data_IF_873354782599
#
_entry.id   IF_873354782599
#
_cell.length_a   1.000
_cell.length_b   1.000
_cell.length_c   1.000
_cell.angle_alpha   90.00
_cell.angle_beta   90.00
_cell.angle_gamma   90.00
#
_symmetry.space_group_name_H-M   'P 1'
#
loop_
_entity.id
_entity.type
_entity.pdbx_description
1 polymer ?
#
# COMPACT_ATOMS: atom_id res chain seq x y z
N UNK A 1 9.43 -15.42 1.05
CA UNK A 1 7.74 -15.13 0.52
C UNK A 1 7.40 -15.95 0.35
N UNK A 2 5.88 -16.95 1.23
CA UNK A 2 5.39 -18.15 0.55
C UNK A 2 5.05 -18.05 -0.64
N UNK A 3 4.82 -19.34 -1.42
CA UNK A 3 4.44 -19.71 -2.54
C UNK A 3 2.98 -19.00 -3.05
N UNK A 4 1.94 -19.12 -2.15
CA UNK A 4 0.23 -18.73 -1.90
C UNK A 4 0.50 -17.25 -2.14
N UNK A 5 1.51 -16.21 -1.56
CA UNK A 5 1.43 -14.92 -1.53
C UNK A 5 2.04 -14.48 -3.09
N UNK A 6 3.24 -14.89 -3.85
CA UNK A 6 3.46 -15.07 -4.55
C UNK A 6 2.40 -15.01 -5.96
N UNK A 7 1.93 -15.79 -5.74
CA UNK A 7 0.80 -16.54 -6.59
C UNK A 7 -0.49 -15.53 -6.93
N UNK A 8 -0.79 -14.57 -5.61
CA UNK A 8 -2.04 -14.09 -5.19
C UNK A 8 -1.55 -12.85 -6.22
N UNK A 9 0.04 -12.21 -6.46
CA UNK A 9 0.32 -10.67 -6.87
C UNK A 9 0.62 -11.36 -8.02
N UNK A 10 1.34 -12.45 -8.41
CA UNK A 10 1.29 -12.83 -10.13
C UNK A 10 0.22 -12.54 -10.83
N UNK A 11 -1.24 -13.75 -10.12
CA UNK A 11 -2.29 -13.47 -11.11
C UNK A 11 -2.81 -12.31 -10.78
N UNK A 12 -2.57 -11.90 -10.08
CA UNK A 12 -3.36 -10.02 -9.83
C UNK A 12 -2.63 -9.30 -11.08
N UNK A 13 -1.31 -9.51 -10.89
CA UNK A 13 -0.44 -8.53 -12.01
C UNK A 13 -0.62 -8.93 -13.53
N UNK A 14 -0.78 -10.33 -13.42
CA UNK A 14 -1.05 -11.02 -14.84
C UNK A 14 -2.49 -10.20 -16.01
N UNK A 15 -3.14 -10.09 -14.73
CA UNK A 15 -4.53 -9.83 -15.12
C UNK A 15 -4.91 -8.42 -15.78
N UNK A 16 -3.69 -7.37 -14.95
CA UNK A 16 -3.58 -6.25 -15.30
C UNK A 16 -2.60 -5.35 -16.27
N UNK A 17 -1.67 -6.51 -16.37
CA UNK A 17 -0.58 -6.41 -17.59
C UNK A 17 -0.88 -6.80 -19.02
N UNK A 18 -1.76 -7.39 -19.28
CA UNK A 18 -2.82 -6.93 -20.72
C UNK A 18 -3.08 -5.93 -20.87
N UNK A 19 -3.58 -4.83 -19.89
CA UNK A 19 -4.36 -3.76 -20.44
C UNK A 19 -2.64 -3.01 -21.37
N UNK A 20 -1.63 -3.00 -20.85
CA UNK A 20 0.03 -2.47 -20.95
C UNK A 20 0.00 -3.10 -22.58
N UNK A 21 0.15 -4.53 -22.69
CA UNK A 21 0.27 -4.92 -23.58
C UNK A 21 -0.40 -4.66 -24.94
N UNK A 22 -1.87 -4.68 -24.43
CA UNK A 22 -2.87 -4.19 -25.39
C UNK A 22 -2.22 -2.50 -25.92
N UNK A 23 -2.59 -1.69 -24.82
CA UNK A 23 -1.56 -0.59 -24.91
C UNK A 23 -0.42 -0.23 -26.26
N UNK A 24 0.42 -0.87 -25.91
CA UNK A 24 1.57 -1.56 -27.26
C UNK A 24 1.15 -1.83 -28.59
N UNK A 25 0.81 -2.95 -28.47
CA UNK A 25 0.05 -3.74 -29.80
C UNK A 25 -1.12 -1.98 -30.66
N UNK A 26 -1.61 -1.45 -29.85
CA UNK A 26 -2.54 -0.37 -30.26
C UNK A 26 -1.47 0.78 -31.27
N UNK A 27 -0.71 1.21 -30.01
CA UNK A 27 0.49 1.95 -30.71
C UNK A 27 1.12 1.64 -31.90
N UNK A 28 1.70 0.51 -31.66
CA UNK A 28 2.41 -0.35 -32.71
C UNK A 28 2.09 -0.31 -34.40
N UNK A 29 0.40 -0.66 -34.31
CA UNK A 29 -0.81 -0.90 -35.07
C UNK A 29 -0.62 0.65 -35.91
N UNK A 30 -1.02 1.95 -35.23
CA UNK A 30 -0.88 3.12 -35.19
C UNK A 30 0.12 3.88 -36.15
N UNK A 31 1.36 3.45 -35.77
CA UNK A 31 2.43 3.69 -36.52
C UNK A 31 2.89 2.92 -37.53
N UNK A 32 2.73 1.57 -37.46
CA UNK A 32 2.33 1.10 -38.96
C UNK A 32 1.68 1.35 -39.75
N UNK A 33 0.33 2.07 -39.66
CA UNK A 33 -0.50 2.48 -40.42
C UNK A 33 0.09 3.50 -41.03
N UNK A 34 1.10 4.42 -40.08
CA UNK A 34 1.28 5.71 -40.43
C UNK A 34 2.22 5.56 -41.58
N UNK A 35 3.17 4.69 -41.33
CA UNK A 35 4.76 4.30 -42.38
C UNK A 35 4.13 3.65 -43.63
N UNK A 36 3.04 2.95 -43.53
CA UNK A 36 2.46 2.36 -44.68
C UNK A 36 2.00 3.24 -45.28
N UNK A 37 1.57 4.47 -44.91
CA UNK A 37 0.86 5.52 -45.68
C UNK A 37 1.97 6.37 -46.77
N UNK A 38 3.30 6.81 -45.78
CA UNK A 38 4.13 7.44 -46.34
C UNK A 38 4.89 6.50 -47.32
N UNK A 39 4.75 5.29 -47.10
CA UNK A 39 5.90 4.37 -48.37
C UNK A 39 5.19 4.57 -49.33
N UNK A 40 3.65 4.51 -49.38
CA UNK A 40 3.10 4.74 -51.07
C UNK A 40 3.31 6.18 -51.29
N UNK A 41 3.14 7.08 -50.50
CA UNK A 41 3.53 8.34 -50.77
C UNK A 41 4.30 8.74 -51.48
N UNK A 42 5.23 8.31 -51.00
CA UNK A 42 7.16 7.80 -51.56
C UNK A 42 7.32 7.21 -53.07
N UNK A 43 6.53 6.31 -53.00
CA UNK A 43 6.88 5.45 -53.85
C UNK A 43 6.00 4.91 -55.15
N UNK A 44 4.96 6.34 -55.12
CA UNK A 44 4.55 6.45 -56.17
C UNK A 44 3.35 5.57 -56.61
N UNK A 45 3.07 5.38 -55.35
CA UNK A 45 2.06 3.98 -55.85
C UNK A 45 0.64 4.65 -55.84
N UNK A 46 0.37 5.41 -55.70
CA UNK A 46 -0.87 6.21 -55.24
C UNK A 46 -1.58 6.79 -55.99
N UNK A 47 -0.39 7.13 -57.41
CA UNK A 47 -0.73 7.25 -59.18
C UNK A 47 -1.06 5.72 -59.92
N UNK A 48 -0.66 4.77 -59.31
CA UNK A 48 -1.30 3.34 -60.27
C UNK A 48 -2.48 3.24 -60.16
N UNK A 49 -3.20 3.45 -58.47
CA UNK A 49 -4.33 3.22 -58.21
C UNK A 49 -5.35 3.91 -58.93
N UNK A 50 -4.89 5.04 -59.66
CA UNK A 50 -6.15 5.86 -60.68
C UNK A 50 -5.88 5.46 -61.53
N UNK A 51 -5.01 4.67 -62.32
CA UNK A 51 -4.15 4.32 -63.47
C UNK A 51 -5.39 3.21 -64.28
N UNK A 52 -5.96 2.14 -63.29
CA UNK A 52 -6.40 0.82 -63.15
C UNK A 52 -8.05 1.72 -63.56
N UNK A 53 -8.61 2.91 -63.59
CA UNK A 53 -9.87 3.37 -63.19
C UNK A 53 -10.23 4.14 -64.10
N UNK A 54 -9.39 4.86 -64.97
CA UNK A 54 -9.47 5.53 -66.30
C UNK A 54 -10.43 5.07 -67.49
N UNK A 55 -10.93 4.44 -67.36
CA UNK A 55 -12.52 4.71 -68.03
C UNK A 55 -13.82 4.82 -66.91
N UNK A 56 -13.75 5.36 -65.51
CA UNK A 56 -14.64 6.11 -64.80
C UNK A 56 -15.45 7.52 -64.93
N UNK A 57 -14.58 8.33 -65.96
CA UNK A 57 -15.22 9.36 -66.32
C UNK A 57 -15.74 9.24 -67.64
N UNK A 58 -16.99 9.09 -68.03
CA UNK A 58 -17.38 9.33 -69.25
C UNK A 58 -17.10 10.60 -70.18
N UNK A 59 -17.08 10.10 -71.30
CA UNK A 59 -16.81 11.25 -72.07
C UNK A 59 -16.97 12.66 -72.20
N UNK A 60 -17.96 13.04 -71.30
CA UNK A 60 -18.37 14.63 -71.08
C UNK A 60 -16.87 15.39 -70.12
N UNK A 61 -16.02 14.26 -68.86
CA UNK A 61 -15.08 14.72 -68.22
C UNK A 61 -13.94 15.36 -68.99
N UNK A 62 -13.66 15.07 -69.78
CA UNK A 62 -12.15 15.28 -70.59
C UNK A 62 -11.93 16.56 -70.95
N UNK A 63 -12.86 17.64 -71.01
CA UNK A 63 -12.98 18.83 -71.76
C UNK A 63 -13.17 19.84 -70.40
N UNK A 64 -13.33 19.57 -69.49
CA UNK A 64 -13.95 20.19 -68.12
C UNK A 64 -12.53 20.40 -67.19
N UNK A 65 -11.68 19.21 -67.30
CA UNK A 65 -11.05 19.28 -66.24
C UNK A 65 -9.10 19.09 -67.04
N UNK A 66 -8.84 20.06 -66.69
CA UNK A 66 -7.32 19.68 -67.26
C UNK A 66 -6.44 18.91 -66.57
N UNK A 67 -6.11 17.38 -67.13
CA UNK A 67 -5.74 16.28 -66.44
C UNK A 67 -4.01 16.68 -65.84
N UNK A 68 -3.40 17.23 -66.61
CA UNK A 68 -1.90 17.51 -66.52
C UNK A 68 -2.16 18.82 -65.52
N UNK A 69 -2.52 19.86 -65.23
CA UNK A 69 -3.18 20.75 -64.17
C UNK A 69 -3.47 20.11 -62.80
N UNK A 70 -4.25 18.99 -62.57
CA UNK A 70 -4.64 18.47 -61.68
C UNK A 70 -3.38 17.48 -61.75
N UNK A 71 -2.59 17.12 -62.33
CA UNK A 71 -1.47 16.15 -61.49
C UNK A 71 -0.38 17.40 -61.13
N UNK A 72 -0.22 18.10 -61.93
CA UNK A 72 0.17 19.43 -61.21
C UNK A 72 0.39 19.61 -59.69
N UNK A 73 -1.19 20.02 -59.58
CA UNK A 73 -1.88 20.38 -58.43
C UNK A 73 -1.14 19.50 -56.92
N UNK A 74 -1.89 18.12 -57.74
CA UNK A 74 -1.68 17.37 -56.62
C UNK A 74 0.00 16.68 -56.57
N UNK A 75 0.88 16.68 -57.47
CA UNK A 75 2.05 16.70 -56.62
C UNK A 75 2.70 18.06 -55.79
N UNK A 76 2.18 18.98 -56.20
CA UNK A 76 2.66 20.26 -55.57
C UNK A 76 1.67 20.26 -54.01
N UNK A 77 0.84 19.61 -54.10
CA UNK A 77 0.40 19.57 -52.70
C UNK A 77 0.48 18.54 -51.87
N UNK A 78 1.18 17.33 -52.94
CA UNK A 78 1.29 16.46 -51.93
C UNK A 78 2.62 16.62 -51.67
N UNK A 79 3.81 17.34 -52.41
CA UNK A 79 5.13 17.38 -52.01
C UNK A 79 5.17 18.55 -50.55
N UNK A 80 3.78 19.33 -50.64
CA UNK A 80 3.65 20.01 -49.15
C UNK A 80 3.65 19.01 -48.27
N UNK A 81 2.78 17.91 -48.47
CA UNK A 81 2.11 17.63 -47.11
C UNK A 81 3.24 16.40 -46.69
N UNK A 82 4.31 16.16 -47.21
CA UNK A 82 4.87 15.19 -47.21
C UNK A 82 5.90 14.88 -45.84
N UNK A 83 6.06 14.24 -45.23
CA UNK A 83 6.37 14.17 -43.96
C UNK A 83 8.15 14.35 -43.70
N UNK A 84 8.14 15.63 -43.28
CA UNK A 84 9.71 15.70 -42.73
C UNK A 84 10.38 14.61 -42.65
N UNK A 85 11.83 14.55 -43.35
CA UNK A 85 13.01 13.20 -43.13
C UNK A 85 12.43 13.02 -41.46
N UNK A 86 13.25 14.21 -40.43
CA UNK A 86 13.51 14.04 -38.80
C UNK A 86 12.21 13.72 -38.43
N UNK A 87 10.71 13.82 -38.75
CA UNK A 87 9.53 13.19 -38.23
C UNK A 87 9.85 11.73 -38.35
N UNK A 88 9.77 11.12 -40.04
CA UNK A 88 9.76 9.99 -40.66
C UNK A 88 10.93 8.72 -39.67
N UNK A 89 11.89 9.77 -39.13
CA UNK A 89 13.04 8.62 -38.53
C UNK A 89 12.64 8.63 -37.40
N UNK A 90 12.15 9.47 -36.52
CA UNK A 90 11.66 9.65 -35.25
C UNK A 90 10.28 8.39 -35.05
N UNK A 91 9.27 8.38 -36.39
CA UNK A 91 8.25 7.34 -36.17
C UNK A 91 8.74 6.12 -35.85
N UNK A 92 9.58 6.20 -37.05
CA UNK A 92 10.66 4.61 -37.37
C UNK A 92 11.22 4.13 -36.42
N UNK A 93 11.88 5.12 -35.55
CA UNK A 93 12.77 4.70 -34.29
C UNK A 93 11.73 3.89 -33.23
N UNK A 94 10.89 4.85 -33.34
CA UNK A 94 9.43 4.58 -32.10
C UNK A 94 8.61 3.17 -32.15
N UNK A 95 8.43 3.15 -33.54
CA UNK A 95 8.20 1.68 -33.94
C UNK A 95 9.01 0.45 -33.56
N UNK A 96 10.26 0.62 -33.92
CA UNK A 96 11.06 0.04 -33.78
C UNK A 96 11.27 -0.66 -32.33
N UNK A 97 11.47 0.17 -31.50
CA UNK A 97 11.65 0.84 -29.76
C UNK A 97 10.54 -0.13 -29.57
N UNK A 98 9.27 0.33 -29.88
CA UNK A 98 7.82 -0.88 -29.34
C UNK A 98 7.96 -1.97 -29.77
N UNK A 99 8.51 -2.32 -31.02
CA UNK A 99 8.58 -3.74 -31.33
C UNK A 99 9.55 -4.47 -30.26
N UNK A 100 10.46 -4.07 -30.08
CA UNK A 100 11.39 -4.52 -29.10
C UNK A 100 10.90 -5.06 -27.76
N UNK A 101 10.34 -3.62 -26.82
CA UNK A 101 9.39 -3.88 -25.77
C UNK A 101 8.64 -4.71 -25.46
N UNK A 102 7.47 -5.37 -26.90
CA UNK A 102 7.02 -5.86 -26.73
C UNK A 102 7.28 -7.21 -27.20
N UNK A 103 8.27 -7.66 -27.87
CA UNK A 103 9.31 -8.93 -27.48
C UNK A 103 9.55 -9.34 -26.26
N UNK A 104 10.30 -8.23 -25.55
CA UNK A 104 10.67 -8.21 -24.24
C UNK A 104 10.09 -7.95 -23.22
N UNK A 105 8.58 -7.85 -23.38
CA UNK A 105 7.28 -7.51 -22.22
C UNK A 105 7.81 -7.98 -21.11
N UNK A 106 7.98 -9.58 -21.19
CA UNK A 106 7.91 -10.51 -19.80
C UNK A 106 9.41 -9.99 -19.04
N UNK A 107 9.70 -9.90 -19.78
CA UNK A 107 11.03 -8.80 -18.51
C UNK A 107 10.91 -7.98 -17.66
N UNK A 108 10.80 -7.19 -18.42
CA UNK A 108 10.42 -5.61 -18.17
C UNK A 108 9.14 -5.49 -17.26
N UNK A 109 7.64 -5.36 -17.64
CA UNK A 109 6.66 -5.98 -17.29
C UNK A 109 5.98 -6.69 -16.59
N UNK A 110 6.88 -7.09 -15.61
CA UNK A 110 7.02 -8.17 -14.52
C UNK A 110 6.61 -7.94 -13.39
N UNK A 111 6.10 -8.38 -12.31
CA UNK A 111 6.12 -8.18 -10.83
C UNK A 111 7.76 -8.56 -10.07
N UNK A 112 8.57 -7.50 -9.47
CA UNK A 112 9.46 -7.58 -8.91
C UNK A 112 9.77 -8.50 -7.53
N UNK A 113 10.25 -9.35 -6.76
CA UNK A 113 10.34 -9.63 -5.71
C UNK A 113 11.39 -9.71 -5.14
N UNK A 114 11.89 -8.94 -4.37
CA UNK A 114 13.33 -8.71 -3.47
C UNK A 114 12.67 -9.11 -2.51
N UNK A 115 14.06 -9.96 -1.71
CA UNK A 115 14.43 -10.10 -0.41
C UNK A 115 14.75 -8.74 0.31
N UNK A 116 14.63 -8.13 0.96
CA UNK A 116 14.74 -7.07 2.24
C UNK A 116 16.38 -7.77 2.94
N UNK A 117 17.31 -7.01 2.54
CA UNK A 117 18.94 -6.81 3.03
C UNK A 117 19.60 -5.74 3.14
N UNK A 118 18.94 -4.52 2.78
CA UNK A 118 19.34 -3.29 3.25
C UNK A 118 18.23 -1.86 2.54
N UNK A 119 18.60 -1.08 3.04
CA UNK A 119 17.50 -0.03 2.51
C UNK A 119 17.95 0.27 0.87
N UNK A 120 18.76 0.49 0.87
CA UNK A 120 20.48 0.98 -0.62
C UNK A 120 20.05 -0.11 -1.37
N UNK A 121 19.72 -1.23 -1.46
CA UNK A 121 19.43 -2.21 -2.34
C UNK A 121 18.44 -2.26 -2.77
N UNK A 122 17.39 -2.34 -2.03
CA UNK A 122 16.16 -2.41 -2.35
C UNK A 122 15.92 -0.93 -3.34
N UNK A 123 15.90 0.29 -3.04
CA UNK A 123 15.61 1.76 -3.65
C UNK A 123 16.90 1.36 -4.64
N UNK A 124 17.71 1.25 -4.76
CA UNK A 124 18.36 0.98 -6.39
C UNK A 124 17.64 0.12 -7.12
N UNK A 125 17.05 -1.18 -6.73
CA UNK A 125 16.59 -1.93 -7.44
C UNK A 125 15.11 -1.67 -7.98
N UNK A 126 14.63 -1.12 -7.30
CA UNK A 126 13.01 -0.17 -7.42
C UNK A 126 12.77 0.64 -8.70
N UNK A 127 14.02 1.29 -8.50
CA UNK A 127 14.47 2.77 -9.36
C UNK A 127 14.88 1.74 -10.41
N UNK A 128 15.58 1.13 -10.67
CA UNK A 128 16.07 0.43 -11.94
C UNK A 128 14.63 -0.25 -12.42
N UNK A 129 13.83 -0.82 -12.07
CA UNK A 129 12.63 -1.83 -12.58
C UNK A 129 11.85 -0.96 -13.03
N UNK A 130 11.78 0.08 -12.14
CA UNK A 130 10.38 1.56 -12.36
C UNK A 130 10.95 2.48 -13.61
N UNK A 131 12.16 2.48 -13.67
CA UNK A 131 12.79 3.24 -15.13
C UNK A 131 12.49 2.42 -16.32
N UNK A 132 12.93 1.05 -16.06
CA UNK A 132 12.52 0.42 -17.58
C UNK A 132 11.03 0.71 -18.16
N UNK A 133 10.27 0.12 -16.88
CA UNK A 133 8.54 0.46 -16.76
C UNK A 133 8.86 2.28 -17.66
N UNK A 134 9.12 3.27 -17.07
CA UNK A 134 9.38 4.56 -17.24
C UNK A 134 9.55 4.96 -19.21
N UNK A 135 10.51 4.01 -19.46
CA UNK A 135 11.22 3.88 -20.58
C UNK A 135 10.39 3.90 -22.15
N UNK A 136 9.52 2.31 -21.28
CA UNK A 136 7.90 2.14 -22.07
C UNK A 136 7.06 2.89 -22.44
N UNK A 137 6.48 3.74 -21.07
CA UNK A 137 5.63 4.70 -20.93
C UNK A 137 6.16 5.79 -21.93
N UNK A 138 7.24 6.45 -21.85
CA UNK A 138 7.96 7.30 -22.84
C UNK A 138 7.79 7.35 -24.21
N UNK A 139 8.35 5.96 -24.81
CA UNK A 139 8.25 5.70 -25.98
C UNK A 139 6.50 5.88 -26.30
N UNK A 140 5.37 5.33 -25.66
CA UNK A 140 4.55 4.78 -25.69
C UNK A 140 3.42 6.53 -26.02
N UNK A 141 4.10 7.22 -24.89
CA UNK A 141 3.97 8.97 -25.46
C UNK A 141 4.29 9.76 -26.73
N UNK A 142 5.92 9.17 -26.75
CA UNK A 142 6.60 9.45 -28.00
C UNK A 142 5.14 8.73 -29.27
N UNK A 143 4.93 7.83 -29.15
CA UNK A 143 4.22 7.55 -30.41
C UNK A 143 2.42 7.87 -30.18
N UNK A 144 2.40 8.55 -29.08
CA UNK A 144 0.90 9.38 -29.09
C UNK A 144 0.94 10.58 -29.96
N UNK A 145 2.24 11.17 -29.16
CA UNK A 145 2.51 12.39 -29.90
C UNK A 145 2.84 12.34 -31.15
N UNK A 146 3.66 11.50 -32.02
CA UNK A 146 3.61 11.15 -33.26
C UNK A 146 1.98 11.06 -34.29
N UNK A 147 1.55 9.93 -34.05
CA UNK A 147 0.86 9.88 -34.18
C UNK A 147 -0.90 11.16 -34.64
N UNK A 148 -0.82 12.23 -33.72
CA UNK A 148 -1.35 12.98 -33.84
C UNK A 148 -0.58 14.38 -34.22
N UNK A 149 0.93 14.25 -34.87
CA UNK A 149 1.51 15.37 -35.53
C UNK A 149 1.52 16.29 -34.00
N UNK A 150 1.47 15.77 -32.99
CA UNK A 150 1.86 17.30 -32.09
C UNK A 150 3.06 17.35 -31.32
N UNK A 151 3.96 16.19 -31.82
CA UNK A 151 5.78 15.98 -31.08
C UNK A 151 6.67 17.15 -31.89
N UNK A 152 6.78 17.88 -30.83
CA UNK A 152 7.67 19.12 -30.87
C UNK A 152 9.35 18.81 -30.39
N UNK A 153 10.35 18.56 -30.81
CA UNK A 153 11.68 18.14 -30.58
C UNK A 153 12.16 19.69 -30.00
N UNK A 154 11.88 20.85 -29.44
CA UNK A 154 12.47 21.86 -28.70
C UNK A 154 11.55 21.51 -27.39
N UNK A 155 10.84 20.80 -27.47
CA UNK A 155 10.59 20.74 -25.85
C UNK A 155 9.86 19.13 -25.41
N UNK A 156 10.14 17.93 -26.44
CA UNK A 156 9.40 16.72 -26.06
C UNK A 156 11.34 16.22 -25.68
N UNK A 157 12.00 16.70 -26.45
CA UNK A 157 13.31 15.66 -26.90
C UNK A 157 14.09 15.69 -25.43
N UNK A 158 14.08 17.08 -24.73
CA UNK A 158 14.44 17.77 -23.36
C UNK A 158 13.83 16.82 -22.24
N UNK A 159 12.43 17.10 -22.07
CA UNK A 159 11.64 16.03 -21.52
C UNK A 159 11.69 14.15 -21.13
N UNK A 160 11.80 14.10 -22.41
CA UNK A 160 12.04 12.59 -22.68
C UNK A 160 13.68 11.95 -22.36
N UNK A 161 14.47 12.82 -22.31
CA UNK A 161 16.11 12.35 -22.11
C UNK A 161 16.44 12.31 -20.36
N UNK A 162 15.20 13.15 -19.64
CA UNK A 162 15.57 13.29 -18.29
C UNK A 162 14.03 11.96 -17.76
N UNK A 163 13.30 11.44 -18.75
CA UNK A 163 12.06 10.56 -17.94
C UNK A 163 12.28 10.17 -16.90
N UNK A 164 11.68 9.48 -15.83
CA UNK A 164 11.99 8.35 -15.16
C UNK A 164 10.68 8.24 -14.31
N UNK A 165 10.10 7.00 -14.13
CA UNK A 165 9.11 6.62 -13.36
C UNK A 165 8.29 8.21 -12.44
N UNK A 166 9.27 8.99 -11.94
CA UNK A 166 8.43 10.38 -11.24
C UNK A 166 7.86 10.89 -12.40
N UNK A 167 7.92 11.09 -13.24
CA UNK A 167 7.36 11.58 -14.54
C UNK A 167 6.16 10.83 -14.75
N UNK A 168 5.63 9.71 -14.38
CA UNK A 168 4.46 8.86 -15.08
C UNK A 168 3.14 9.72 -14.56
N UNK A 169 1.75 9.80 -15.25
CA UNK A 169 0.53 10.07 -14.70
C UNK A 169 -0.02 9.27 -13.94
N UNK A 170 -1.16 9.71 -13.43
CA UNK A 170 -1.56 8.45 -12.92
C UNK A 170 -2.31 7.09 -13.55
N UNK A 171 -2.60 6.96 -14.42
CA UNK A 171 -3.30 6.28 -15.37
C UNK A 171 -1.76 5.27 -15.55
N UNK A 172 -0.51 5.72 -15.54
CA UNK A 172 0.69 4.87 -16.17
C UNK A 172 1.20 4.07 -14.46
N UNK A 173 0.81 5.28 -13.86
CA UNK A 173 0.87 4.79 -12.58
C UNK A 173 0.54 3.54 -12.00
N UNK A 174 -0.62 3.61 -12.35
CA UNK A 174 -1.43 2.23 -11.71
C UNK A 174 -1.70 0.98 -12.50
N UNK A 175 -0.82 1.48 -13.71
CA UNK A 175 -0.25 0.50 -14.68
C UNK A 175 0.92 0.06 -14.02
N UNK A 176 1.86 -0.01 -13.67
CA UNK A 176 3.10 0.33 -12.98
C UNK A 176 3.39 -1.11 -12.50
N UNK A 177 4.19 -2.16 -12.98
CA UNK A 177 4.47 -3.66 -12.40
C UNK A 177 4.99 -3.07 -10.61
N UNK A 178 4.29 -4.00 -9.86
CA UNK A 178 4.51 -3.59 -8.73
C UNK A 178 6.20 -3.96 -8.20
N UNK A 179 6.33 -3.76 -6.73
CA UNK A 179 7.43 -4.02 -6.47
C UNK A 179 7.37 -4.77 -5.01
N UNK A 180 8.16 -5.90 -4.80
CA UNK A 180 7.32 -6.27 -3.54
C UNK A 180 8.83 -6.90 -3.14
N UNK A 181 8.68 -6.33 -1.78
CA UNK A 181 9.79 -6.22 -0.81
C UNK A 181 9.28 -7.39 0.19
N UNK A 182 10.16 -8.72 0.48
CA UNK A 182 9.82 -9.45 1.52
C UNK A 182 10.63 -9.52 2.51
N UNK A 183 10.37 -9.36 3.80
CA UNK A 183 11.41 -9.50 5.12
C UNK A 183 10.46 -10.32 5.97
N UNK A 184 11.35 -10.75 6.45
CA UNK A 184 11.12 -11.54 7.81
C UNK A 184 11.87 -10.88 9.19
N UNK A 185 10.80 -10.64 10.10
CA UNK A 185 11.15 -9.39 10.91
C UNK A 185 12.22 -9.70 12.04
N UNK A 186 12.71 -11.08 11.94
CA UNK A 186 14.21 -11.65 12.76
C UNK A 186 14.40 -10.57 13.97
N UNK A 187 15.24 -10.20 14.10
CA UNK A 187 16.24 -9.57 15.27
C UNK A 187 16.32 -7.77 14.74
N UNK A 188 14.91 -7.43 14.09
CA UNK A 188 15.11 -6.10 13.08
C UNK A 188 15.24 -5.15 14.82
N UNK A 189 15.99 -4.50 14.73
CA UNK A 189 15.66 -3.42 16.25
C UNK A 189 16.64 -2.88 16.34
N UNK A 190 16.92 -1.88 16.49
CA UNK A 190 17.87 -0.51 16.66
C UNK A 190 18.03 -0.07 15.46
N UNK A 191 19.10 0.45 14.61
CA UNK A 191 19.60 0.52 13.09
C UNK A 191 18.73 0.21 12.24
N UNK A 192 18.55 -1.40 12.25
CA UNK A 192 17.88 -1.70 11.03
C UNK A 192 16.23 -1.49 10.91
N UNK A 193 15.47 -0.37 12.19
CA UNK A 193 14.05 -0.06 12.15
C UNK A 193 14.43 1.21 11.69
N UNK A 194 15.49 2.06 11.92
CA UNK A 194 15.61 3.48 11.06
C UNK A 194 15.74 3.30 9.65
N UNK A 195 16.63 2.06 9.44
CA UNK A 195 16.73 2.10 7.82
C UNK A 195 15.33 2.05 7.21
N UNK A 196 14.35 1.29 7.30
CA UNK A 196 13.41 0.68 7.30
C UNK A 196 11.95 2.00 7.26
N UNK A 197 12.09 2.84 7.90
CA UNK A 197 11.64 4.06 8.27
C UNK A 197 12.50 5.04 7.03
N UNK A 198 13.47 5.28 6.87
CA UNK A 198 14.14 5.93 5.79
C UNK A 198 13.58 5.32 4.19
N UNK A 199 13.32 4.12 4.06
CA UNK A 199 13.06 3.34 2.64
C UNK A 199 11.62 4.36 2.75
N UNK A 200 10.58 3.70 3.53
CA UNK A 200 9.48 4.05 3.51
C UNK A 200 9.13 5.69 3.73
N UNK A 201 9.82 6.48 3.81
CA UNK A 201 10.08 8.14 3.43
C UNK A 201 10.87 8.29 2.01
N UNK A 202 11.25 7.54 1.58
CA UNK A 202 11.79 8.27 0.12
C UNK A 202 10.71 7.92 -0.69
N UNK A 203 9.36 7.85 -0.34
CA UNK A 203 8.33 8.55 -1.81
C UNK A 203 8.39 7.33 -2.89
N UNK A 204 8.80 5.83 -2.45
CA UNK A 204 8.46 5.33 -3.51
C UNK A 204 7.23 4.18 -2.64
N UNK A 205 6.36 3.75 -3.87
CA UNK A 205 5.55 3.07 -3.61
C UNK A 205 5.59 1.61 -3.56
N UNK A 206 6.96 1.37 -2.65
CA UNK A 206 6.93 0.14 -2.34
C UNK A 206 6.51 -0.88 -1.21
N UNK A 207 6.12 -1.95 -1.76
CA UNK A 207 5.41 -3.03 -1.34
C UNK A 207 6.14 -3.93 -0.05
N UNK A 208 6.31 -3.51 1.17
CA UNK A 208 6.54 -4.91 2.20
C UNK A 208 5.70 -5.51 2.50
N UNK A 209 6.04 -6.96 2.13
CA UNK A 209 5.47 -8.06 2.96
C UNK A 209 6.35 -8.50 4.11
N UNK A 210 5.77 -8.53 5.24
CA UNK A 210 6.54 -8.51 6.72
C UNK A 210 5.92 -10.31 7.12
N UNK A 211 6.21 -10.97 6.77
CA UNK A 211 5.81 -12.91 7.54
C UNK A 211 6.48 -12.73 8.63
N UNK A 212 5.31 -12.69 10.04
CA UNK A 212 5.84 -13.17 10.82
C UNK A 212 5.43 -14.42 11.17
N UNK A 213 6.62 -15.35 11.90
CA UNK A 213 6.23 -16.47 12.06
C UNK A 213 5.62 -17.20 13.32
N UNK A 214 5.59 -16.04 14.41
CA UNK A 214 4.89 -15.81 15.54
C UNK A 214 4.35 -14.61 16.08
N UNK A 215 3.11 -15.06 17.02
CA UNK A 215 3.13 -13.87 17.70
C UNK A 215 3.15 -13.79 19.42
N UNK A 216 3.97 -14.47 19.56
CA UNK A 216 4.22 -14.72 21.09
C UNK A 216 6.26 -14.06 21.07
N UNK A 217 6.34 -13.53 22.19
CA UNK A 217 7.14 -12.78 22.57
C UNK A 217 8.17 -13.48 23.58
N UNK A 218 9.95 -13.19 23.49
CA UNK A 218 10.81 -13.20 24.80
C UNK A 218 10.15 -13.31 25.85
N UNK A 219 10.73 -13.98 27.06
CA UNK A 219 9.84 -13.96 28.34
C UNK A 219 11.23 -13.57 29.35
N UNK A 220 12.41 -13.80 29.12
CA UNK A 220 13.49 -13.41 29.73
C UNK A 220 13.89 -12.34 30.53
N UNK A 221 13.05 -11.37 30.58
CA UNK A 221 13.06 -10.34 31.09
C UNK A 221 11.65 -9.94 31.47
N UNK A 222 11.28 -8.82 32.42
CA UNK A 222 10.46 -7.77 33.35
C UNK A 222 10.38 -6.63 33.51
N UNK A 223 9.23 -6.61 33.54
CA UNK A 223 9.36 -5.05 33.63
C UNK A 223 9.17 -4.14 32.26
N UNK A 224 10.01 -2.86 32.83
CA UNK A 224 10.93 -1.88 31.18
C UNK A 224 11.92 -2.89 30.67
N UNK A 225 12.64 -4.15 30.83
CA UNK A 225 13.64 -4.49 30.20
C UNK A 225 13.01 -5.41 29.16
N UNK A 226 11.42 -6.21 29.31
CA UNK A 226 10.72 -6.73 28.59
C UNK A 226 10.05 -5.75 27.45
N UNK A 227 9.87 -4.92 27.42
CA UNK A 227 9.85 -3.84 26.21
C UNK A 227 11.15 -4.28 24.62
N UNK A 228 12.50 -4.65 25.23
CA UNK A 228 13.18 -4.88 24.34
C UNK A 228 13.15 -6.36 24.04
N UNK A 229 12.11 -7.15 24.33
CA UNK A 229 11.88 -8.90 24.46
C UNK A 229 10.58 -8.52 23.31
N UNK A 230 9.71 -7.39 22.97
CA UNK A 230 8.40 -7.22 22.05
C UNK A 230 8.69 -7.58 21.38
N UNK A 231 8.09 -7.71 19.75
CA UNK A 231 8.30 -7.64 18.15
C UNK A 231 7.91 -6.54 18.30
N UNK A 232 8.89 -5.65 17.10
CA UNK A 232 8.64 -4.23 16.28
C UNK A 232 6.99 -4.70 15.64
N UNK A 233 6.11 -4.07 16.06
CA UNK A 233 4.38 -3.78 15.77
C UNK A 233 4.71 -3.26 14.60
N UNK A 234 5.47 -3.52 13.31
CA UNK A 234 5.31 -2.96 11.92
C UNK A 234 4.37 -2.21 11.65
N UNK A 235 2.79 -3.14 11.74
CA UNK A 235 1.33 -2.63 11.12
C UNK A 235 1.33 -1.12 12.33
N UNK A 236 1.44 -0.84 13.64
CA UNK A 236 1.51 0.07 14.26
C UNK A 236 2.51 1.07 13.88
N UNK A 237 4.08 0.99 13.72
CA UNK A 237 4.92 1.47 13.12
C UNK A 237 4.15 2.32 11.63
N UNK A 238 3.48 1.43 10.30
CA UNK A 238 3.15 2.02 9.19
C UNK A 238 2.03 3.09 9.50
N UNK A 239 1.13 3.10 11.05
CA UNK A 239 0.04 4.11 11.41
C UNK A 239 1.07 5.14 11.74
N UNK A 240 1.63 5.28 12.60
CA UNK A 240 2.61 5.95 12.70
C UNK A 240 3.38 7.00 11.80
N UNK A 241 4.06 6.52 10.23
CA UNK A 241 4.42 6.89 9.07
C UNK A 241 3.74 8.06 8.81
N UNK A 242 1.48 8.00 8.83
CA UNK A 242 0.84 8.11 8.37
C UNK A 242 0.41 8.19 6.98
N UNK A 243 1.70 8.13 6.24
CA UNK A 243 1.60 7.92 4.42
C UNK A 243 1.39 6.62 3.84
N UNK A 244 1.93 5.35 4.85
CA UNK A 244 2.22 4.05 4.68
C UNK A 244 0.83 3.35 4.42
N UNK A 245 0.28 2.48 3.18
CA UNK A 245 -1.08 2.02 4.01
C UNK A 245 -1.04 0.27 4.52
N UNK A 246 -1.64 0.28 5.44
CA UNK A 246 -1.44 -1.05 6.29
C UNK A 246 -2.61 -1.93 6.09
N UNK A 247 -1.76 -3.35 5.92
CA UNK A 247 -2.55 -4.38 5.97
C UNK A 247 -1.90 -4.98 7.58
N UNK A 248 -2.52 -5.82 8.63
CA UNK A 248 -2.19 -6.66 9.68
C UNK A 248 -3.11 -7.27 9.43
N UNK A 249 -3.12 -8.81 9.47
CA UNK A 249 -4.09 -9.96 9.56
C UNK A 249 -3.02 -11.06 9.32
N UNK A 250 -3.71 -11.75 9.06
CA UNK A 250 -3.69 -14.17 8.78
C UNK A 250 -3.87 -14.37 7.71
N UNK A 251 -3.01 -15.17 6.74
CA UNK A 251 -3.59 -15.44 5.77
C UNK A 251 -4.85 -16.86 5.97
N UNK A 252 -5.67 -16.86 5.23
CA UNK A 252 -7.15 -17.65 5.42
C UNK A 252 -8.57 -17.30 4.97
N UNK A 253 -8.47 -16.04 6.12
CA UNK A 253 -9.55 -14.64 5.68
C UNK A 253 -10.19 -14.69 4.95
N UNK A 254 -11.76 -14.33 4.57
CA UNK A 254 -11.43 -14.31 3.14
C UNK A 254 -11.52 -12.60 2.85
N UNK A 255 -11.83 -11.51 3.65
CA UNK A 255 -11.34 -10.68 2.95
C UNK A 255 -9.73 -9.44 2.99
N UNK A 256 -9.05 -10.83 3.99
CA UNK A 256 -7.95 -10.08 3.53
C UNK A 256 -7.35 -10.16 2.33
N UNK A 257 -6.79 -10.96 1.59
CA UNK A 257 -6.84 -10.76 0.12
C UNK A 257 -7.18 -9.54 -0.69
N UNK A 258 -8.79 -9.15 -0.55
CA UNK A 258 -9.39 -8.00 -1.10
C UNK A 258 -8.31 -6.82 -0.63
N UNK A 259 -8.10 -6.74 0.50
CA UNK A 259 -7.06 -5.83 1.29
C UNK A 259 -5.70 -5.81 1.21
N UNK A 260 -4.85 -6.92 0.45
CA UNK A 260 -3.70 -7.34 -0.07
C UNK A 260 -3.90 -6.48 -1.61
N UNK A 261 -4.73 -6.77 -2.10
CA UNK A 261 -4.89 -6.00 -3.67
C UNK A 261 -5.28 -4.77 -3.94
N UNK A 262 -5.64 -4.19 -2.61
CA UNK A 262 -6.26 -2.81 -2.48
C UNK A 262 -4.89 -1.91 -2.28
N UNK A 263 -4.08 -2.68 -1.18
CA UNK A 263 -3.01 -1.99 -0.76
C UNK A 263 -1.29 -2.40 -1.83
N UNK A 264 -1.97 -3.06 -2.90
CA UNK A 264 -0.64 -3.42 -4.06
C UNK A 264 -1.09 -2.01 -5.10
N UNK A 265 -2.69 -2.30 -5.33
CA UNK A 265 -2.72 -0.56 -6.14
C UNK A 265 -2.60 0.48 -5.68
N UNK A 266 -2.36 1.02 -4.28
CA UNK A 266 -2.31 2.08 -3.41
C UNK A 266 -1.45 2.99 -4.19
N UNK A 267 -0.98 3.97 -4.45
CA UNK A 267 0.19 5.01 -4.50
C UNK A 267 1.14 5.28 -4.09
N UNK A 268 0.93 4.46 -2.68
CA UNK A 268 1.83 4.99 -1.56
C UNK A 268 2.57 3.53 -0.83
N UNK A 269 4.08 3.62 -0.49
CA UNK A 269 4.17 2.83 0.36
C UNK A 269 3.05 1.76 1.20
N UNK A 270 3.55 0.24 1.15
CA UNK A 270 2.69 -0.09 1.83
C UNK A 270 3.42 -1.39 2.66
N UNK A 271 2.71 -1.61 3.77
CA UNK A 271 3.40 -2.20 4.57
C UNK A 271 1.81 -3.31 4.81
N UNK A 272 2.14 -5.40 4.71
CA UNK A 272 1.34 -6.29 4.83
C UNK A 272 2.23 -6.96 6.02
N UNK A 273 1.28 -6.67 6.82
CA UNK A 273 1.95 -7.48 8.25
C UNK A 273 1.23 -8.89 8.48
N UNK A 274 1.83 -9.76 7.90
CA UNK A 274 1.03 -11.08 7.86
C UNK A 274 1.87 -11.91 9.07
N UNK A 275 0.98 -12.95 10.25
CA UNK A 275 0.88 -13.87 10.69
C UNK A 275 1.04 -15.20 9.82
N UNK A 276 2.27 -16.25 9.48
CA UNK A 276 1.99 -17.16 9.07
C UNK A 276 1.48 -18.09 10.15
N UNK A 277 0.39 -18.89 9.66
CA UNK A 277 0.00 -19.93 10.49
C UNK A 277 0.81 -21.24 10.29
N UNK A 278 2.39 -22.04 10.65
CA UNK A 278 2.06 -23.55 10.54
C UNK A 278 1.78 -23.98 11.38
N UNK A 279 0.50 -24.66 10.84
CA UNK A 279 -0.31 -25.87 11.23
C UNK A 279 0.99 -27.02 11.70
N UNK A 280 1.87 -27.39 11.05
CA UNK A 280 2.37 -28.54 11.09
C UNK A 280 3.55 -28.14 12.47
N UNK A 281 4.24 -26.57 12.72
CA UNK A 281 5.34 -26.87 13.53
C UNK A 281 4.23 -26.07 15.41
N UNK A 282 3.08 -25.95 15.15
CA UNK A 282 2.37 -25.89 16.35
C UNK A 282 1.05 -25.83 16.28
N UNK A 283 0.48 -27.57 16.04
CA UNK A 283 -1.26 -28.15 15.69
C UNK A 283 -1.92 -27.27 16.71
N UNK A 284 -1.72 -26.81 17.97
CA UNK A 284 -2.12 -26.30 18.96
C UNK A 284 -2.37 -24.35 18.30
N UNK A 285 -2.09 -24.55 17.77
CA UNK A 285 -2.18 -22.87 17.05
C UNK A 285 -3.46 -22.80 16.00
N UNK A 286 -4.34 -23.85 16.47
CA UNK A 286 -5.70 -24.01 15.90
C UNK A 286 -6.31 -22.56 16.05
N UNK A 287 -6.18 -21.94 14.99
CA UNK A 287 -6.72 -20.94 14.16
C UNK A 287 -6.33 -19.61 14.20
N UNK A 288 -6.19 -18.61 13.45
CA UNK A 288 -6.19 -17.06 12.78
C UNK A 288 -7.06 -16.56 13.62
N UNK A 289 -8.16 -17.03 13.88
CA UNK A 289 -9.11 -16.57 15.17
C UNK A 289 -9.02 -16.29 16.30
N UNK A 290 -7.76 -17.18 16.58
CA UNK A 290 -7.57 -17.27 18.01
C UNK A 290 -6.82 -16.38 18.13
N UNK A 291 -5.56 -16.23 17.26
CA UNK A 291 -4.36 -14.97 17.08
C UNK A 291 -4.95 -13.26 17.35
N UNK A 292 -6.30 -13.52 16.58
CA UNK A 292 -7.00 -12.20 16.10
C UNK A 292 -8.28 -11.94 17.36
N UNK A 293 -8.88 -12.66 17.70
CA UNK A 293 -9.58 -12.68 19.35
C UNK A 293 -8.65 -12.83 20.52
N UNK A 294 -7.84 -13.14 20.60
CA UNK A 294 -6.60 -13.13 21.66
C UNK A 294 -5.98 -11.55 21.80
N UNK A 295 -6.25 -10.36 20.86
CA UNK A 295 -5.29 -9.61 20.40
C UNK A 295 -4.13 -9.86 20.39
N UNK A 296 -3.54 -10.80 20.29
CA UNK A 296 -2.06 -11.41 19.78
C UNK A 296 -1.46 -10.53 18.56
N UNK A 297 -2.48 -10.89 17.53
CA UNK A 297 -2.49 -10.34 16.33
C UNK A 297 -3.81 -9.35 15.24
N UNK A 298 -3.96 -8.51 16.09
CA UNK A 298 -5.05 -8.13 15.67
C UNK A 298 -5.12 -7.36 14.35
N UNK A 299 -6.77 -7.93 13.51
CA UNK A 299 -6.56 -7.65 12.17
C UNK A 299 -7.01 -6.07 12.02
N UNK A 300 -6.63 -4.92 11.17
CA UNK A 300 -6.93 -3.69 11.01
C UNK A 300 -6.16 -3.67 9.55
N UNK A 301 -6.73 -2.70 9.11
CA UNK A 301 -6.77 -2.05 7.72
C UNK A 301 -6.21 -0.19 7.93
N UNK A 302 -5.44 0.21 7.51
CA UNK A 302 -5.00 1.67 7.80
C UNK A 302 -4.46 1.79 6.31
N UNK A 303 -5.76 3.05 5.54
CA UNK A 303 -5.40 3.59 4.01
C UNK A 303 -5.57 5.44 4.51
N UNK A 304 -4.22 5.83 4.04
CA UNK A 304 -4.38 6.92 4.70
C UNK A 304 -5.07 8.02 3.32
N UNK A 305 -5.65 7.38 2.46
CA UNK A 305 -6.59 8.02 1.23
C UNK A 305 -8.18 7.99 1.61
N UNK A 306 -8.54 6.91 2.56
CA UNK A 306 -10.18 6.72 3.24
C UNK A 306 -10.22 8.04 3.43
N UNK A 307 -10.05 9.26 4.31
CA UNK A 307 -10.02 10.17 4.56
C UNK A 307 -9.27 11.49 5.22
N UNK A 308 -9.64 12.06 6.33
CA UNK A 308 -9.27 13.56 6.57
C UNK A 308 -8.68 12.98 8.18
N UNK A 309 -9.88 12.65 9.11
CA UNK A 309 -9.46 12.06 10.11
C UNK A 309 -9.06 10.64 10.42
N UNK A 310 -8.04 10.54 11.32
CA UNK A 310 -7.15 9.15 11.55
C UNK A 310 -8.20 8.03 11.75
N UNK A 311 -9.52 8.50 12.11
CA UNK A 311 -10.37 7.29 12.19
C UNK A 311 -10.53 6.84 11.07
N UNK A 312 -11.49 8.07 9.97
CA UNK A 312 -11.96 7.34 8.77
C UNK A 312 -10.83 6.71 7.92
N UNK A 313 -9.50 6.68 8.60
CA UNK A 313 -8.21 5.51 7.61
C UNK A 313 -7.65 4.64 8.61
N UNK A 314 -8.70 4.31 9.57
CA UNK A 314 -8.50 3.18 10.36
C UNK A 314 -9.77 2.38 10.59
N UNK A 315 -9.44 1.02 9.96
CA UNK A 315 -10.51 -0.17 9.70
C UNK A 315 -9.86 -1.17 10.64
N UNK A 316 -10.71 -1.44 12.11
CA UNK A 316 -10.64 -2.86 12.78
C UNK A 316 -12.16 -3.48 13.57
N UNK A 317 -12.99 -3.55 12.28
CA UNK A 317 -14.43 -4.11 12.52
C UNK A 317 -14.38 -5.26 12.33
N UNK A 318 -13.41 -6.06 11.55
CA UNK A 318 -13.05 -7.27 11.52
C UNK A 318 -12.26 -7.99 12.36
N UNK A 319 -12.80 -7.56 13.69
CA UNK A 319 -11.95 -8.49 14.54
C UNK A 319 -13.15 -8.78 15.62
N UNK A 320 -13.05 -9.71 16.05
CA UNK A 320 -14.02 -10.22 17.25
C UNK A 320 -14.22 -9.00 18.23
N UNK A 321 -15.65 -8.87 18.77
CA UNK A 321 -16.03 -7.54 19.55
C UNK A 321 -14.92 -6.51 19.61
N UNK A 322 -15.40 -6.05 18.02
CA UNK A 322 -14.52 -4.90 17.77
C UNK A 322 -14.51 -3.86 18.62
N UNK A 323 -15.64 -3.34 19.65
CA UNK A 323 -15.92 -1.81 20.72
C UNK A 323 -15.60 -2.68 22.02
N UNK A 324 -15.38 -4.16 22.07
CA UNK A 324 -14.83 -4.21 23.72
C UNK A 324 -13.27 -4.34 23.64
N UNK A 325 -12.79 -4.44 24.85
CA UNK A 325 -10.91 -4.50 25.16
C UNK A 325 -10.96 -5.83 24.54
N UNK A 326 -11.98 -7.14 25.25
CA UNK A 326 -11.50 -8.39 25.08
C UNK A 326 -12.67 -8.99 24.19
N UNK A 327 -12.65 -9.75 23.45
CA UNK A 327 -13.26 -11.18 22.79
C UNK A 327 -13.69 -11.56 23.58
N UNK A 328 -15.27 -12.56 23.14
CA UNK A 328 -15.51 -13.24 24.13
C UNK A 328 -16.01 -14.28 22.90
N UNK A 329 -15.27 -15.97 23.38
CA UNK A 329 -15.59 -16.81 22.28
C UNK A 329 -16.21 -18.42 23.13
N UNK A 330 -17.61 -18.78 23.13
CA UNK A 330 -18.07 -20.06 23.84
C UNK A 330 -18.15 -19.08 25.40
N UNK A 331 -18.98 -18.02 25.12
CA UNK A 331 -18.90 -17.55 27.10
C UNK A 331 -18.09 -17.46 27.54
N UNK A 332 -16.21 -17.37 26.78
CA UNK A 332 -15.11 -17.07 27.41
C UNK A 332 -14.25 -15.73 27.45
N UNK A 333 -13.92 -15.27 28.27
CA UNK A 333 -13.14 -13.77 27.45
C UNK A 333 -11.57 -15.01 26.84
N UNK A 334 -11.23 -14.14 25.77
CA UNK A 334 -9.90 -14.48 25.34
C UNK A 334 -8.99 -13.87 25.34
N UNK A 335 -7.92 -14.01 26.22
CA UNK A 335 -6.63 -13.23 26.29
C UNK A 335 -5.35 -13.66 25.57
N UNK A 336 -4.57 -12.49 25.73
CA UNK A 336 -3.28 -12.86 25.14
C UNK A 336 -2.23 -14.12 25.80
N UNK A 337 -2.99 -14.14 27.15
CA UNK A 337 -2.84 -15.70 27.91
C UNK A 337 -3.21 -16.75 27.43
N UNK A 338 -4.11 -16.78 26.72
CA UNK A 338 -5.01 -17.67 26.12
C UNK A 338 -3.98 -18.48 24.93
N UNK A 339 -3.78 -17.23 24.28
CA UNK A 339 -3.19 -17.82 22.83
C UNK A 339 -1.91 -18.14 23.22
N UNK A 340 -0.80 -17.56 24.25
CA UNK A 340 0.31 -17.87 24.65
C UNK A 340 0.39 -19.68 25.06
N UNK A 341 -0.67 -20.17 25.64
CA UNK A 341 -0.53 -21.19 26.37
C UNK A 341 -0.81 -22.18 25.55
N UNK A 342 -1.34 -22.09 24.16
CA UNK A 342 -1.44 -22.98 23.74
C UNK A 342 -0.01 -23.08 22.36
N UNK A 343 0.73 -21.93 22.36
CA UNK A 343 2.11 -22.15 21.79
C UNK A 343 3.61 -23.01 22.59
N UNK A 344 3.38 -23.82 21.68
CA UNK A 344 4.61 -25.05 22.80
C UNK A 344 5.94 -24.57 23.34
N UNK A 345 6.36 -23.34 22.16
CA UNK A 345 7.39 -22.53 22.64
C UNK A 345 7.45 -22.13 23.94
N UNK A 346 6.27 -21.56 24.77
CA UNK A 346 5.69 -20.85 26.42
C UNK A 346 5.32 -21.44 26.87
N UNK A 347 5.87 -23.11 26.61
CA UNK A 347 5.49 -24.44 27.97
C UNK A 347 5.71 -23.80 29.40
N UNK A 348 7.35 -23.37 29.33
CA UNK A 348 8.06 -23.25 30.68
C UNK A 348 7.02 -22.22 30.95
N UNK A 349 6.69 -21.21 30.53
CA UNK A 349 6.30 -20.00 31.15
C UNK A 349 4.40 -20.44 31.87
N UNK A 350 4.48 -21.96 31.71
CA UNK A 350 3.11 -22.06 32.50
C UNK A 350 3.22 -23.27 32.95
N UNK A 351 2.61 -22.99 34.50
CA UNK A 351 2.91 -24.31 35.68
C UNK A 351 1.37 -24.43 36.34
N UNK A 352 1.13 -26.13 36.26
CA UNK A 352 -0.33 -26.20 36.74
C UNK A 352 -0.47 -25.76 38.40
N UNK A 353 -1.68 -25.46 38.09
CA UNK A 353 -2.03 -24.38 39.44
C UNK A 353 -1.89 -25.51 40.56
N UNK A 354 -2.53 -26.52 40.62
CA UNK A 354 -2.09 -27.61 41.97
C UNK A 354 -0.39 -27.73 42.20
N UNK A 355 0.56 -27.42 41.18
CA UNK A 355 1.68 -27.71 41.57
C UNK A 355 2.67 -26.41 42.44
N UNK A 356 1.65 -25.50 41.97
CA UNK A 356 1.96 -23.75 42.21
C UNK A 356 1.45 -23.91 43.89
N UNK A 357 0.31 -24.91 44.07
CA UNK A 357 -0.10 -24.44 45.82
C UNK A 357 0.34 -25.51 46.66
N UNK A 358 0.61 -26.33 45.85
CA UNK A 358 1.66 -28.06 46.64
C UNK A 358 2.89 -27.10 46.88
N UNK A 359 3.88 -26.18 46.07
CA UNK A 359 5.00 -26.07 46.47
C UNK A 359 4.56 -24.61 47.21
N UNK A 360 3.38 -24.05 47.75
CA UNK A 360 3.20 -22.55 48.58
C UNK A 360 3.39 -21.41 47.90
N UNK A 361 3.51 -21.47 46.35
CA UNK A 361 4.13 -20.10 45.86
C UNK A 361 2.57 -19.76 45.33
N UNK A 362 1.57 -20.41 44.91
CA UNK A 362 0.55 -19.78 44.78
C UNK A 362 -0.63 -19.70 46.11
N UNK A 363 -1.36 -17.99 46.22
CA UNK A 363 -2.88 -18.45 46.65
C UNK A 363 -3.46 -19.40 46.11
N UNK A 364 -4.72 -20.09 47.24
CA UNK A 364 -5.88 -20.67 46.56
C UNK A 364 -7.06 -20.18 46.59
N UNK A 365 -6.21 -19.56 45.41
CA UNK A 365 -7.60 -18.17 45.65
C UNK A 365 -7.56 -17.84 43.85
N UNK A 366 -7.69 -18.73 42.96
CA UNK A 366 -7.33 -18.69 41.32
C UNK A 366 -8.65 -17.56 40.76
N UNK A 367 -7.65 -17.05 40.01
CA UNK A 367 -8.23 -15.70 39.27
C UNK A 367 -8.61 -16.14 37.82
N UNK A 368 -9.43 -16.02 37.07
CA UNK A 368 -9.31 -15.85 35.50
C UNK A 368 -8.38 -14.23 34.86
N UNK A 369 -7.50 -14.67 34.11
CA UNK A 369 -6.48 -13.65 34.13
C UNK A 369 -6.93 -12.35 33.80
N UNK A 370 -8.35 -12.42 32.80
CA UNK A 370 -8.82 -11.19 32.73
C UNK A 370 -9.86 -10.09 33.73
N UNK A 371 -10.23 -10.96 35.02
CA UNK A 371 -10.81 -10.78 36.22
C UNK A 371 -9.17 -10.12 37.20
N UNK A 372 -8.49 -10.70 37.03
CA UNK A 372 -6.97 -10.30 37.44
C UNK A 372 -6.81 -8.95 37.17
N UNK A 373 -6.59 -8.94 35.86
CA UNK A 373 -5.99 -7.65 35.28
C UNK A 373 -6.70 -6.15 35.58
N UNK A 374 -8.39 -6.72 35.68
CA UNK A 374 -9.37 -5.02 36.02
C UNK A 374 -8.76 -5.13 37.70
N UNK A 375 -8.38 -5.61 38.51
CA UNK A 375 -8.20 -5.27 39.78
C UNK A 375 -7.01 -4.27 40.27
N UNK A 376 -7.49 -3.55 40.91
CA UNK A 376 -5.95 -2.44 41.52
C UNK A 376 -4.86 -3.85 41.62
N UNK A 377 -3.60 -2.71 41.59
CA UNK A 377 -2.40 -3.60 41.73
C UNK A 377 -2.24 -4.26 43.17
N UNK A 378 -2.96 -3.94 44.16
CA UNK A 378 -2.84 -3.92 45.51
C UNK A 378 -3.61 -5.46 45.67
N UNK A 379 -4.86 -5.71 44.84
CA UNK A 379 -5.90 -6.57 45.52
C UNK A 379 -4.71 -7.68 44.37
N UNK A 380 -4.91 -7.19 43.77
CA UNK A 380 -3.68 -8.56 42.59
C UNK A 380 -3.30 -9.60 43.32
N UNK A 381 -2.12 -9.21 44.46
CA UNK A 381 -1.42 -9.58 45.44
C UNK A 381 -1.65 -11.04 46.32
N UNK A 382 -3.44 -10.93 46.50
CA UNK A 382 -4.38 -11.57 46.69
C UNK A 382 -5.21 -12.91 46.29
N UNK A 383 -4.44 -12.93 44.98
CA UNK A 383 -5.14 -13.70 43.78
C UNK A 383 -3.84 -14.39 42.59
N UNK A 384 -4.04 -15.59 42.61
CA UNK A 384 -3.29 -16.33 41.55
C UNK A 384 -4.01 -16.23 40.00
N UNK A 385 -3.85 -15.61 39.05
CA UNK A 385 -4.15 -15.50 37.90
C UNK A 385 -3.76 -17.00 37.68
N UNK A 386 -4.93 -17.38 36.16
CA UNK A 386 -5.21 -18.58 35.47
C UNK A 386 -5.37 -18.52 34.07
N UNK A 387 -5.16 -19.57 33.77
CA UNK A 387 -5.66 -19.52 32.10
C UNK A 387 -6.26 -20.98 31.93
N UNK A 388 -7.17 -21.22 31.52
CA UNK A 388 -7.72 -22.76 31.30
C UNK A 388 -7.92 -22.91 29.95
N UNK A 389 -7.06 -24.38 29.91
CA UNK A 389 -6.61 -24.99 28.97
C UNK A 389 -7.78 -26.52 29.07
N UNK A 390 -8.67 -26.33 27.64
CA UNK A 390 -9.23 -27.77 27.54
C UNK A 390 -8.61 -28.48 26.87
N UNK A 391 -8.10 -30.00 27.23
CA UNK A 391 -7.93 -31.01 26.31
C UNK A 391 -8.63 -31.65 25.61
N UNK A 392 -8.76 -32.52 24.58
CA UNK A 392 -9.71 -33.29 23.62
C UNK A 392 -10.89 -34.28 23.91
N UNK A 393 -10.12 -34.85 25.37
CA UNK A 393 -10.97 -35.14 26.47
C UNK A 393 -12.28 -34.58 26.82
N UNK A 394 -12.08 -33.52 27.08
CA UNK A 394 -13.21 -32.54 27.54
C UNK A 394 -12.47 -31.81 28.82
N UNK A 395 -11.40 -32.34 29.56
CA UNK A 395 -10.82 -32.12 30.65
C UNK A 395 -10.08 -30.68 30.67
N UNK A 396 -10.09 -30.38 31.68
CA UNK A 396 -9.26 -28.76 31.98
C UNK A 396 -8.76 -28.52 32.78
N UNK A 397 -7.55 -28.01 31.97
CA UNK A 397 -6.45 -28.23 33.22
C UNK A 397 -6.21 -26.43 33.50
N UNK A 398 -6.18 -26.29 34.72
CA UNK A 398 -5.83 -24.58 35.29
C UNK A 398 -4.28 -24.52 35.30
N UNK A 399 -3.76 -23.55 34.30
CA UNK A 399 -2.20 -22.77 34.46
C UNK A 399 -1.88 -21.63 34.76
N UNK A 400 -0.52 -21.70 35.93
CA UNK A 400 -0.69 -20.40 35.99
C UNK A 400 0.77 -20.06 34.99
N UNK A 401 0.19 -18.36 34.37
CA UNK A 401 1.16 -17.95 33.49
C UNK A 401 2.25 -17.23 34.62
N UNK A 402 3.25 -17.18 33.81
CA UNK A 402 4.60 -16.32 34.25
C UNK A 402 4.10 -14.60 34.60
N UNK A 403 4.64 -14.17 35.09
CA UNK A 403 4.92 -12.38 35.23
C UNK A 403 4.94 -11.62 34.15
N UNK A 404 6.15 -12.74 33.08
CA UNK A 404 5.84 -12.65 31.80
C UNK A 404 5.04 -12.00 31.16
N UNK A 405 4.19 -13.07 30.52
CA UNK A 405 2.86 -13.32 30.22
C UNK A 405 1.76 -12.62 30.69
N UNK A 406 1.91 -12.48 32.02
CA UNK A 406 1.17 -11.23 32.36
C UNK A 406 1.54 -9.97 32.01
N UNK A 407 2.40 -9.32 31.87
CA UNK A 407 2.74 -7.84 31.49
C UNK A 407 2.92 -7.81 29.96
N UNK A 408 2.53 -9.32 29.06
CA UNK A 408 2.73 -8.96 27.73
C UNK A 408 1.44 -9.18 27.85
N UNK A 409 0.39 -9.61 28.41
CA UNK A 409 -1.07 -9.67 28.00
C UNK A 409 -1.56 -7.89 28.21
N UNK A 410 -1.14 -7.20 28.75
CA UNK A 410 -1.65 -6.02 29.34
C UNK A 410 -0.76 -5.24 28.10
N UNK A 411 0.13 -5.37 27.62
CA UNK A 411 0.28 -4.69 27.05
C UNK A 411 -0.36 -5.15 25.51
N UNK A 412 -0.87 -6.20 25.11
CA UNK A 412 -1.43 -6.16 23.95
C UNK A 412 -3.03 -5.85 24.50
N UNK A 413 -3.58 -5.75 25.36
CA UNK A 413 -4.69 -5.36 25.61
C UNK A 413 -4.55 -3.73 25.07
N UNK A 414 -3.64 -2.50 25.90
CA UNK A 414 -3.19 -1.47 25.86
C UNK A 414 -2.93 -1.14 24.33
N UNK A 415 -2.45 -1.87 23.08
CA UNK A 415 -1.95 -2.20 21.92
C UNK A 415 -3.30 -1.75 21.49
N UNK A 416 -4.28 -2.68 22.02
CA UNK A 416 -6.07 -2.80 21.19
C UNK A 416 -6.90 -1.47 21.64
N UNK A 417 -7.01 -1.29 22.83
CA UNK A 417 -7.42 -0.03 23.21
C UNK A 417 -7.02 1.14 22.64
N UNK A 418 -6.06 1.46 22.25
CA UNK A 418 -4.90 2.08 21.54
C UNK A 418 -5.51 2.52 19.70
N UNK A 419 -5.83 0.89 18.97
CA UNK A 419 -6.13 0.66 18.02
C UNK A 419 -7.66 1.69 17.75
N UNK A 420 -8.55 1.25 19.01
CA UNK A 420 -10.01 1.24 19.28
C UNK A 420 -10.00 2.85 18.97
N UNK A 421 -9.43 3.91 20.07
CA UNK A 421 -9.05 5.09 20.10
C UNK A 421 -8.82 5.67 18.99
N UNK A 422 -8.10 5.18 18.25
CA UNK A 422 -7.74 5.52 16.28
C UNK A 422 -8.74 5.66 15.39
N UNK A 423 -9.06 4.53 15.77
CA UNK A 423 -10.68 4.13 15.26
C UNK A 423 -11.52 4.71 15.03
N UNK A 424 -12.12 5.72 16.39
CA UNK A 424 -12.77 6.57 16.74
C UNK A 424 -13.90 5.60 17.52
N UNK A 425 -13.56 4.34 17.97
CA UNK A 425 -13.80 3.80 18.77
C UNK A 425 -13.85 3.74 20.27
N UNK A 426 -14.74 3.76 21.01
CA UNK A 426 -14.46 3.39 22.82
C UNK A 426 -13.56 4.81 22.94
N UNK A 427 -14.09 5.72 23.42
CA UNK A 427 -13.33 6.66 24.66
C UNK A 427 -14.68 7.09 25.25
N UNK A 428 -14.47 7.15 26.60
CA UNK A 428 -14.87 7.63 27.79
C UNK A 428 -15.20 9.58 27.21
N UNK A 429 -14.29 9.92 26.53
CA UNK A 429 -14.16 11.24 25.85
C UNK A 429 -15.47 11.32 24.94
N UNK A 430 -15.86 10.66 24.29
CA UNK A 430 -17.06 10.69 23.00
C UNK A 430 -17.85 10.36 23.87
N UNK A 431 -18.43 9.95 25.15
CA UNK A 431 -19.06 9.66 25.84
C UNK A 431 -19.42 11.62 27.12
N UNK A 432 -18.59 12.22 26.97
CA UNK A 432 -18.21 13.46 27.51
C UNK A 432 -19.03 14.78 26.61
N UNK A 433 -18.33 14.54 25.16
CA UNK A 433 -18.96 15.50 24.27
C UNK A 433 -20.85 14.72 23.72
N UNK A 434 -21.12 13.44 24.07
CA UNK A 434 -22.38 13.12 24.11
C UNK A 434 -23.44 13.42 25.18
N UNK A 435 -22.70 13.73 26.76
CA UNK A 435 -23.77 13.81 28.11
C UNK A 435 -24.78 15.30 27.50
N UNK A 436 -25.55 14.78 26.81
CA UNK A 436 -26.86 16.41 27.21
C UNK A 436 -26.58 17.36 26.65
N UNK A 437 -27.02 17.98 25.73
CA UNK A 437 -27.16 19.37 25.64
C UNK A 437 -28.26 20.40 26.25
N UNK A 438 -28.47 19.97 27.07
CA UNK A 438 -29.79 20.37 28.18
C UNK A 438 -29.06 20.72 29.86
N UNK A 439 -27.88 20.70 30.20
CA UNK A 439 -27.10 20.79 31.31
C UNK A 439 -26.12 21.88 31.26
N UNK A 440 -25.78 22.29 30.35
CA UNK A 440 -24.86 23.46 30.54
C UNK A 440 -25.56 24.70 29.63
N UNK A 441 -26.70 25.17 30.25
CA UNK A 441 -27.03 26.56 30.33
C UNK A 441 -26.63 27.15 31.65
N UNK A 442 -25.67 27.82 32.01
CA UNK A 442 -25.22 28.24 33.54
C UNK A 442 -23.86 28.90 32.82
N UNK A 443 -23.46 29.30 31.73
CA UNK A 443 -22.77 30.56 31.24
C UNK A 443 -22.32 30.82 29.92
N UNK A 444 -22.96 32.03 29.92
CA UNK A 444 -22.78 32.32 27.99
C UNK A 444 -21.00 33.00 28.10
N UNK A 445 -20.22 32.72 27.32
CA UNK A 445 -18.79 33.28 26.79
C UNK A 445 -19.45 33.82 25.90
N UNK A 446 -19.81 35.13 25.68
CA UNK A 446 -19.37 35.93 24.77
C UNK A 446 -19.44 36.10 23.31
N UNK A 447 -20.38 35.86 22.54
CA UNK A 447 -20.50 36.01 21.00
C UNK A 447 -19.21 36.69 19.92
N UNK A 448 -18.37 37.43 20.92
CA UNK A 448 -17.33 38.32 20.57
C UNK A 448 -16.27 37.63 20.62
N UNK A 449 -15.69 36.66 21.11
CA UNK A 449 -13.91 35.97 21.56
C UNK A 449 -14.31 34.85 20.14
N UNK A 450 -15.69 34.68 20.08
CA UNK A 450 -15.37 33.89 18.96
C UNK A 450 -15.33 34.06 17.11
N UNK A 451 -15.48 35.55 17.16
CA UNK A 451 -15.57 36.69 16.30
C UNK A 451 -14.29 36.83 16.25
N UNK A 452 -13.84 37.41 17.42
CA UNK A 452 -12.07 37.80 17.63
C UNK A 452 -10.97 36.57 17.09
N UNK A 453 -11.43 35.41 17.34
CA UNK A 453 -10.39 34.33 17.15
C UNK A 453 -10.50 33.98 15.49
N UNK A 454 -11.79 34.32 14.76
CA UNK A 454 -11.91 34.17 13.55
C UNK A 454 -11.29 35.28 12.90
N UNK A 455 -11.29 36.20 13.27
CA UNK A 455 -10.80 37.69 12.82
C UNK A 455 -8.67 37.40 12.86
N UNK A 456 -8.84 36.55 13.66
CA UNK A 456 -6.94 36.46 14.06
C UNK A 456 -6.59 35.56 12.96
N UNK A 457 -7.41 34.08 12.99
CA UNK A 457 -7.35 33.02 11.73
C UNK A 457 -6.80 33.96 10.59
N UNK A 458 -7.61 34.72 9.99
CA UNK A 458 -8.13 35.55 8.84
C UNK A 458 -6.75 36.21 8.48
N UNK A 459 -6.28 36.46 9.59
CA UNK A 459 -5.59 37.81 9.50
C UNK A 459 -4.03 37.16 9.53
N UNK A 460 -3.95 36.13 9.84
CA UNK A 460 -2.25 34.99 9.94
C UNK A 460 -2.34 34.60 8.41
N UNK A 461 -3.84 33.78 7.95
CA UNK A 461 -3.67 34.07 6.70
C UNK A 461 -3.16 34.17 5.86
N UNK A 462 -4.09 35.84 5.82
CA UNK A 462 -3.73 37.12 4.90
C UNK A 462 -2.00 37.20 4.70
N UNK A 463 -1.88 36.99 5.79
CA UNK A 463 -0.12 37.84 6.28
C UNK A 463 1.06 36.37 6.14
N UNK A 464 0.43 35.14 5.52
CA UNK A 464 1.07 34.15 5.01
C UNK A 464 1.15 34.28 3.73
N UNK A 465 -0.28 34.11 3.10
CA UNK A 465 -0.46 34.32 2.03
C UNK A 465 0.68 35.65 1.35
N UNK A 466 0.33 36.63 2.10
CA UNK A 466 1.32 37.92 1.47
C UNK A 466 3.02 37.83 1.43
N UNK A 467 2.96 36.82 2.92
CA UNK A 467 4.84 36.43 2.87
C UNK A 467 4.94 35.42 1.79
N UNK A 468 3.90 34.42 1.30
CA UNK A 468 4.23 33.72 0.35
C UNK A 468 4.17 34.56 -1.11
N UNK A 469 3.60 35.52 -1.23
CA UNK A 469 3.70 35.99 -2.74
C UNK A 469 4.85 37.09 -2.84
N UNK A 470 5.07 37.65 -1.35
CA UNK A 470 6.33 38.57 -1.06
C UNK A 470 7.54 37.71 -1.79
N UNK A 471 7.32 36.70 -1.21
CA UNK A 471 9.12 35.61 -1.51
C UNK A 471 8.69 35.10 -2.52
N UNK A 472 7.95 34.54 -3.65
CA UNK A 472 7.51 34.44 -5.06
C UNK A 472 8.54 35.89 -5.92
N UNK A 473 7.96 37.30 -5.31
CA UNK A 473 8.22 38.46 -6.07
C UNK A 473 9.61 38.45 -5.95
N UNK A 474 10.06 38.22 -4.57
CA UNK A 474 11.16 38.47 -4.14
C UNK A 474 12.82 37.00 -5.42
N UNK A 475 12.07 36.13 -5.39
CA UNK A 475 12.72 34.78 -6.14
C UNK A 475 12.51 35.01 -7.63
N UNK A 476 12.00 35.81 -8.08
CA UNK A 476 11.60 36.29 -9.56
C UNK A 476 12.34 37.28 -9.90
N UNK A 477 12.81 38.43 -8.78
CA UNK A 477 13.39 39.70 -8.95
C UNK A 477 14.92 39.74 -8.98
N UNK A 478 15.02 38.16 -8.05
CA UNK A 478 16.06 37.78 -8.00
C UNK A 478 17.07 36.43 -9.18
N UNK A 479 16.21 36.89 -10.48
CA UNK A 479 16.98 35.88 -11.25
C UNK A 479 17.70 36.75 -12.24
N UNK A 480 19.20 36.13 -11.83
CA UNK A 480 20.79 35.22 -12.78
C UNK A 480 20.87 35.14 -11.81
#
# INVERSE_FOLDING_TARGET
MNENLRAIVNDWWNSRSTILAYKLDTAIGKLDGILSHESRFQSGESEQAGDQNGSGFGEFAHNLIDESRLESILTETGRKWAMSARRYQRIQAARKGLAVLRETFAEWARAEFLDYTNPDHVSSRYDSHQNSYADACAMLRVADLESGARYQPEVHDAFFRNFTWRNLNDEEADLAPPCVVHMRPGSQRGARMGELIELFSGGRPLKVFVLQEHAVFGTAATGRAAINQLHPDFGFMGIALRRVFVVQGVPGEADLTADILTGLQSHRPAIFSLLETDPGANPHLGSAHLAIASRAFPRFVYNPDAGIALADCLDISENPDPDSQWARIDDRTITYADFAARDLRMHSEFTPFQTEVAHGVAMNNPMDVQAYLELPAIERRRHTPVVILSNADGNSTRLVPSRSIIEQTMDRAQLWLNLQSMAGKGTPHAGAASADPSVATGAEPTTSANKELQQQREEIEQQAVTRAITNLVARLALGN
#
